data_IF_193714659274
#
_entry.id   IF_193714659274
#
_cell.length_a   1.000
_cell.length_b   1.000
_cell.length_c   1.000
_cell.angle_alpha   90.00
_cell.angle_beta   90.00
_cell.angle_gamma   90.00
#
_symmetry.space_group_name_H-M   'P 1'
#
loop_
_entity.id
_entity.type
_entity.pdbx_description
1 polymer ?
#
# COMPACT_ATOMS: atom_id res chain seq x y z
N UNK A 1 22.52 -21.38 12.64
CA UNK A 1 22.16 -20.58 10.99
C UNK A 1 20.52 -19.98 11.48
N UNK A 2 20.29 -18.92 11.20
CA UNK A 2 18.90 -18.16 11.50
C UNK A 2 17.58 -18.77 11.40
N UNK A 3 16.94 -18.54 12.37
CA UNK A 3 15.53 -18.66 12.88
C UNK A 3 14.72 -17.61 11.61
N UNK A 4 15.60 -16.93 10.60
CA UNK A 4 14.38 -16.18 9.80
C UNK A 4 13.85 -16.69 8.83
N UNK A 5 13.64 -18.14 8.82
CA UNK A 5 12.71 -18.87 8.33
C UNK A 5 11.30 -18.14 8.68
N UNK A 6 11.13 -17.63 9.85
CA UNK A 6 9.53 -17.82 11.02
C UNK A 6 9.56 -16.24 9.88
N UNK A 7 10.58 -15.26 9.66
CA UNK A 7 9.76 -13.64 9.48
C UNK A 7 9.53 -13.16 7.72
N UNK A 8 9.71 -14.32 6.92
CA UNK A 8 9.86 -14.24 6.05
C UNK A 8 8.40 -15.24 5.15
N UNK A 9 7.68 -15.65 6.26
CA UNK A 9 6.09 -16.31 5.84
C UNK A 9 5.33 -14.91 4.91
N UNK A 10 4.35 -15.85 3.62
CA UNK A 10 3.79 -15.04 2.95
C UNK A 10 2.68 -14.28 4.39
N UNK A 11 2.38 -14.47 5.26
CA UNK A 11 1.80 -13.38 6.33
C UNK A 11 2.51 -11.80 6.66
N UNK A 12 3.74 -12.37 6.54
CA UNK A 12 4.71 -11.44 7.34
C UNK A 12 5.18 -10.27 6.01
N UNK A 13 5.09 -10.71 4.89
CA UNK A 13 5.37 -10.18 3.55
C UNK A 13 3.99 -9.32 3.31
N UNK A 14 3.01 -10.04 3.57
CA UNK A 14 1.49 -9.17 3.47
C UNK A 14 1.57 -8.23 4.46
N UNK A 15 1.87 -8.20 5.68
CA UNK A 15 1.66 -7.23 6.41
C UNK A 15 2.85 -6.28 6.33
N UNK A 16 3.66 -6.39 6.21
CA UNK A 16 4.98 -5.36 5.59
C UNK A 16 4.58 -4.72 4.40
N UNK A 17 4.10 -5.12 3.30
CA UNK A 17 3.24 -4.43 2.28
C UNK A 17 2.54 -3.86 2.85
N UNK A 18 1.11 -4.15 3.74
CA UNK A 18 0.28 -3.34 4.10
C UNK A 18 0.78 -2.35 4.53
N UNK A 19 1.49 -2.52 5.90
CA UNK A 19 2.19 -1.33 6.99
C UNK A 19 3.13 -0.43 5.76
N UNK A 20 4.06 -0.89 4.97
CA UNK A 20 4.62 0.29 3.84
C UNK A 20 3.85 1.20 2.83
N UNK A 21 2.36 0.76 2.69
CA UNK A 21 1.37 1.01 1.52
C UNK A 21 0.12 2.06 2.43
N UNK A 22 0.19 1.59 3.77
CA UNK A 22 -1.03 2.09 4.59
C UNK A 22 -1.08 3.73 4.02
N UNK A 23 -0.05 4.43 3.93
CA UNK A 23 -0.17 6.10 3.66
C UNK A 23 -0.93 6.18 1.98
N UNK A 24 -0.70 5.14 1.68
CA UNK A 24 -1.29 5.45 -0.46
C UNK A 24 -2.71 4.94 0.22
N UNK A 25 -3.32 4.36 0.53
CA UNK A 25 -4.90 3.54 1.18
C UNK A 25 -5.07 5.24 1.82
N UNK A 26 -4.57 5.76 2.90
CA UNK A 26 -5.39 6.75 3.67
C UNK A 26 -5.25 7.84 2.47
N UNK A 27 -4.06 8.33 2.36
CA UNK A 27 -4.49 9.67 1.28
C UNK A 27 -5.58 9.71 -0.20
N UNK A 28 -5.16 8.40 -0.92
CA UNK A 28 -5.72 7.84 -1.68
C UNK A 28 -7.47 7.77 -1.83
N UNK A 29 -7.87 7.37 -0.77
CA UNK A 29 -9.38 7.53 -0.31
C UNK A 29 -9.51 9.23 0.28
N UNK A 30 -8.91 9.59 0.27
CA UNK A 30 -9.00 11.15 0.82
C UNK A 30 -9.53 12.08 -0.45
N UNK A 31 -8.37 11.79 -1.17
CA UNK A 31 -8.60 12.33 -2.65
C UNK A 31 -9.35 11.72 -3.58
N UNK A 32 -9.58 10.79 -3.52
CA UNK A 32 -10.89 9.93 -4.03
C UNK A 32 -12.30 10.29 -3.84
N UNK A 33 -12.31 10.13 -2.13
CA UNK A 33 -14.05 11.07 -1.41
C UNK A 33 -13.83 12.52 -1.90
N UNK A 34 -12.65 13.55 -2.28
CA UNK A 34 -12.87 15.04 -2.25
C UNK A 34 -13.16 14.70 -3.88
N UNK A 35 -12.97 13.98 -4.84
CA UNK A 35 -13.13 13.98 -6.27
C UNK A 35 -14.32 13.18 -7.14
N UNK A 36 -14.95 12.70 -5.95
CA UNK A 36 -15.86 11.68 -6.52
C UNK A 36 -17.31 12.31 -6.11
N UNK A 37 -18.69 13.31 -6.63
CA UNK A 37 -19.53 13.26 -6.36
C UNK A 37 -20.56 12.08 -5.58
N UNK A 38 -19.99 11.16 -5.54
CA UNK A 38 -20.32 9.81 -4.44
C UNK A 38 -19.16 9.61 -3.96
N UNK A 39 -18.99 9.71 -2.62
CA UNK A 39 -18.14 9.64 -1.45
C UNK A 39 -17.61 8.67 -1.19
N UNK A 40 -18.52 7.22 -0.76
CA UNK A 40 -17.95 6.29 -0.82
C UNK A 40 -16.97 5.27 -1.24
N UNK A 41 -17.94 5.36 -3.10
CA UNK A 41 -17.33 4.91 -4.01
C UNK A 41 -15.90 5.45 -4.55
N UNK A 42 -15.90 6.54 -4.27
CA UNK A 42 -14.62 7.44 -4.14
C UNK A 42 -13.83 7.54 -3.62
N UNK A 43 -14.21 7.18 -2.66
CA UNK A 43 -12.82 6.74 -1.53
C UNK A 43 -12.30 5.34 -1.80
N UNK A 44 -12.91 4.34 -1.82
CA UNK A 44 -12.78 2.78 -2.09
C UNK A 44 -11.86 2.63 -3.28
N UNK A 45 -12.08 3.61 -4.17
CA UNK A 45 -11.73 3.73 -5.58
C UNK A 45 -9.94 4.31 -5.68
N UNK A 46 -10.17 5.53 -4.59
CA UNK A 46 -8.73 6.57 -4.55
C UNK A 46 -7.99 5.77 -3.46
N UNK A 47 -8.55 4.97 -2.45
CA UNK A 47 -7.58 3.95 -1.93
C UNK A 47 -7.30 2.95 -2.39
N UNK A 48 -7.61 2.14 -3.20
CA UNK A 48 -7.26 1.31 -3.80
C UNK A 48 -5.82 1.65 -4.68
N UNK A 49 -6.31 2.67 -5.52
CA UNK A 49 -5.23 3.34 -6.57
C UNK A 49 -3.92 4.28 -5.77
N UNK A 50 -4.39 4.44 -4.85
CA UNK A 50 -3.13 4.90 -3.76
C UNK A 50 -2.19 3.76 -3.17
N UNK A 51 -2.67 2.93 -2.64
CA UNK A 51 -2.08 1.86 -2.04
C UNK A 51 -1.44 1.37 -3.43
N UNK A 52 -2.05 1.18 -4.43
CA UNK A 52 -1.16 0.34 -5.80
C UNK A 52 0.00 1.42 -5.89
N UNK A 53 -0.08 2.49 -5.79
CA UNK A 53 0.64 3.49 -6.07
C UNK A 53 1.82 3.75 -5.17
N UNK A 54 1.45 3.39 -4.05
CA UNK A 54 2.78 3.21 -2.79
C UNK A 54 3.36 2.06 -2.71
N UNK A 55 2.90 1.22 -2.70
CA UNK A 55 3.28 -0.21 -3.00
C UNK A 55 4.42 0.11 -4.15
N UNK A 56 3.63 0.16 -5.27
CA UNK A 56 4.97 0.47 -6.74
C UNK A 56 6.14 1.27 -6.20
N UNK A 57 6.14 2.08 -5.65
CA UNK A 57 7.11 3.51 -5.36
C UNK A 57 8.18 2.62 -4.39
N UNK A 58 7.01 1.65 -3.26
CA UNK A 58 8.35 0.88 -2.51
C UNK A 58 9.21 0.55 -3.15
N UNK A 59 8.55 -1.27 -4.41
CA UNK A 59 9.16 -1.59 -4.92
C UNK A 59 10.41 -1.08 -5.55
N UNK A 60 9.74 0.08 -5.98
CA UNK A 60 11.21 0.83 -6.92
C UNK A 60 12.25 1.40 -6.41
N UNK A 61 12.12 2.09 -5.17
CA UNK A 61 13.17 2.02 -4.02
C UNK A 61 13.83 0.99 -3.72
N UNK A 62 13.11 -0.17 -3.46
CA UNK A 62 13.99 -1.39 -3.14
C UNK A 62 14.72 -1.87 -3.93
N UNK A 63 14.51 -1.66 -5.39
CA UNK A 63 15.24 -2.84 -6.19
C UNK A 63 15.91 -1.56 -7.63
N UNK A 64 16.04 -0.44 -7.04
CA UNK A 64 16.32 0.72 -8.41
C UNK A 64 16.87 1.33 -7.76
N UNK A 65 16.70 1.94 -6.41
CA UNK A 65 17.27 2.99 -5.69
C UNK A 65 18.39 2.45 -4.43
N UNK A 66 18.34 1.20 -4.40
CA UNK A 66 18.76 1.04 -2.72
C UNK A 66 19.20 -0.44 -3.47
#
# INVERSE_FOLDING_TARGET
MSDIGGILTPLDLTLMLLVAASPGLVLGGLIGAYLSSRRLPGTLIGAGAGFVLCAAAWVIYLTVLK
#
